data_IF_443189975202
#
_entry.id   IF_443189975202
#
_cell.length_a   1.000
_cell.length_b   1.000
_cell.length_c   1.000
_cell.angle_alpha   90.00
_cell.angle_beta   90.00
_cell.angle_gamma   90.00
#
_symmetry.space_group_name_H-M   'P 1'
#
loop_
_entity.id
_entity.type
_entity.pdbx_description
1 polymer ?
#
# COMPACT_ATOMS: atom_id res chain seq x y z
N UNK A 1 -15.81 -7.88 6.96
CA UNK A 1 -15.20 -7.28 5.55
C UNK A 1 -14.70 -5.69 5.43
N UNK A 2 -14.38 -4.89 6.45
CA UNK A 2 -14.59 -4.00 6.36
C UNK A 2 -13.77 -2.76 6.25
N UNK A 3 -12.53 -3.20 6.18
CA UNK A 3 -11.48 -2.33 5.53
C UNK A 3 -11.32 -2.22 4.20
N UNK A 4 -11.87 -0.75 3.73
CA UNK A 4 -12.21 -0.24 1.95
C UNK A 4 -12.74 -1.24 1.05
N UNK A 5 -13.64 -1.87 1.49
CA UNK A 5 -14.75 -3.01 0.90
C UNK A 5 -13.63 -4.36 0.02
N UNK A 6 -12.61 -4.27 0.80
CA UNK A 6 -11.54 -5.33 0.04
C UNK A 6 -11.99 -7.06 0.92
N UNK A 7 -12.36 -7.18 -0.17
CA UNK A 7 -12.08 -9.05 0.28
C UNK A 7 -11.02 -9.48 1.26
N UNK A 8 -11.17 -10.38 2.02
CA UNK A 8 -10.27 -11.05 3.22
C UNK A 8 -9.17 -11.82 2.09
N UNK A 9 -9.60 -11.72 1.03
CA UNK A 9 -8.81 -12.82 0.30
C UNK A 9 -7.50 -11.82 -0.10
N UNK A 10 -8.09 -10.55 -0.82
CA UNK A 10 -6.78 -10.08 -1.76
C UNK A 10 -5.98 -9.07 -0.43
N UNK A 11 -6.60 -8.95 0.84
CA UNK A 11 -5.79 -8.71 1.84
C UNK A 11 -4.97 -9.58 2.63
N UNK A 12 -4.97 -11.06 2.14
CA UNK A 12 -4.13 -11.96 2.71
C UNK A 12 -2.72 -11.71 1.71
N UNK A 13 -3.21 -11.60 -0.08
CA UNK A 13 -2.53 -11.55 -1.59
C UNK A 13 -1.51 -10.24 -1.15
N UNK A 14 -1.86 -9.33 -0.45
CA UNK A 14 -1.31 -8.13 -0.11
C UNK A 14 0.14 -8.23 1.05
N UNK A 15 -0.72 -9.14 1.98
CA UNK A 15 0.34 -9.50 2.66
C UNK A 15 1.62 -10.13 2.67
N UNK A 16 0.53 -11.31 1.60
CA UNK A 16 2.25 -12.52 0.95
C UNK A 16 2.93 -11.64 0.38
N UNK A 17 2.66 -10.72 -0.30
CA UNK A 17 3.30 -9.70 -1.08
C UNK A 17 4.23 -9.16 -0.66
N UNK A 18 4.10 -9.10 0.83
CA UNK A 18 4.80 -7.75 1.68
C UNK A 18 4.31 -6.56 1.44
N UNK A 19 3.29 -6.27 0.65
CA UNK A 19 2.55 -4.63 0.81
C UNK A 19 1.84 -3.69 1.61
N UNK A 20 1.68 -4.92 2.39
CA UNK A 20 0.95 -4.44 4.19
C UNK A 20 1.72 -5.19 4.52
N UNK A 21 1.51 -5.00 6.00
CA UNK A 21 1.84 -5.57 7.39
C UNK A 21 1.09 -5.46 8.31
N UNK A 22 0.00 -6.00 8.68
CA UNK A 22 -0.89 -5.78 10.01
C UNK A 22 -0.54 -6.29 11.18
N UNK A 23 -0.44 -5.96 12.22
CA UNK A 23 -0.22 -6.00 13.68
C UNK A 23 -1.49 -7.47 13.86
N UNK A 24 -0.75 -8.08 14.94
CA UNK A 24 -1.86 -9.33 14.83
C UNK A 24 -2.15 -8.93 16.25
N UNK A 25 -3.34 -9.71 17.00
CA UNK A 25 -3.90 -9.33 18.05
C UNK A 25 -3.59 -11.27 18.56
N UNK A 26 -3.32 -10.92 19.99
CA UNK A 26 -2.97 -12.42 21.13
C UNK A 26 -4.00 -13.84 19.93
N UNK A 27 -5.18 -13.13 19.77
CA UNK A 27 -6.41 -13.64 19.28
C UNK A 27 -5.82 -14.15 17.62
N UNK A 28 -4.89 -13.96 17.09
CA UNK A 28 -4.51 -13.93 15.85
C UNK A 28 -5.62 -13.05 14.40
N UNK A 29 -5.78 -12.24 15.30
CA UNK A 29 -6.59 -11.28 14.43
C UNK A 29 -6.00 -10.23 13.76
N UNK A 30 -6.32 -9.96 12.71
CA UNK A 30 -5.52 -8.73 11.58
C UNK A 30 -6.02 -7.14 12.40
N UNK A 31 -4.99 -6.79 12.63
CA UNK A 31 -5.21 -4.67 12.90
C UNK A 31 -4.52 -4.56 12.39
N UNK A 32 -4.97 -3.34 11.38
CA UNK A 32 -4.67 -2.54 11.00
C UNK A 32 -4.12 -0.99 11.34
N UNK A 33 -3.30 -0.62 10.95
CA UNK A 33 -3.00 1.10 11.63
C UNK A 33 -3.50 2.16 10.30
N UNK A 34 -3.74 3.21 10.90
CA UNK A 34 -4.04 3.80 9.76
C UNK A 34 -3.25 4.58 8.60
N UNK A 35 -1.94 4.08 9.24
CA UNK A 35 -0.98 3.56 7.35
C UNK A 35 -1.05 2.75 6.65
N UNK A 36 -2.05 1.75 7.21
CA UNK A 36 -1.94 0.66 6.70
C UNK A 36 -3.39 0.72 5.85
N UNK A 37 -4.29 1.49 6.16
CA UNK A 37 -5.10 1.88 5.55
C UNK A 37 -4.74 3.04 4.17
N UNK A 38 -3.97 3.62 4.68
CA UNK A 38 -3.45 4.35 3.15
C UNK A 38 -2.90 3.78 2.28
N UNK A 39 -2.26 2.82 2.47
CA UNK A 39 -0.63 1.79 1.66
C UNK A 39 -2.00 1.17 0.75
N UNK A 40 -3.57 0.77 1.56
CA UNK A 40 -4.34 0.34 1.18
C UNK A 40 -5.12 0.56 0.15
N UNK A 41 -5.20 1.91 0.35
CA UNK A 41 -5.83 2.83 -0.67
C UNK A 41 -5.14 3.37 -1.92
N UNK A 42 -3.68 3.38 -1.90
CA UNK A 42 -2.64 3.44 -2.79
C UNK A 42 -2.36 2.23 -3.76
N UNK A 43 -2.93 1.24 -3.19
CA UNK A 43 -2.57 0.05 -3.71
C UNK A 43 -3.54 0.14 -4.51
N UNK A 44 -4.92 0.02 -4.01
CA UNK A 44 -6.22 0.17 -4.83
C UNK A 44 -6.24 0.84 -6.14
N UNK A 45 -5.56 2.21 -5.76
CA UNK A 45 -5.57 3.31 -6.70
C UNK A 45 -4.93 2.69 -8.31
N UNK A 46 -3.68 2.31 -7.58
CA UNK A 46 -2.47 1.98 -8.68
C UNK A 46 -3.00 1.06 -9.59
N UNK A 47 -3.57 -0.03 -9.14
CA UNK A 47 -4.53 -1.18 -9.66
C UNK A 47 -5.25 -0.82 -10.35
N UNK A 48 -6.60 -0.10 -9.79
CA UNK A 48 -8.00 0.15 -10.30
C UNK A 48 -7.75 1.28 -11.38
N UNK A 49 -7.16 2.58 -11.00
CA UNK A 49 -7.11 3.86 -11.72
C UNK A 49 -5.66 3.87 -13.00
N UNK A 50 -4.42 2.94 -12.44
CA UNK A 50 -3.14 2.69 -13.53
C UNK A 50 -3.12 1.95 -14.06
N UNK A 51 -4.15 0.77 -13.89
CA UNK A 51 -3.83 -0.93 -14.46
C UNK A 51 -2.35 -1.55 -13.81
N UNK A 52 -2.32 -1.53 -12.88
CA UNK A 52 -1.11 -1.86 -12.39
C UNK A 52 -1.10 -3.31 -11.56
N UNK A 53 -0.27 -4.02 -12.10
CA UNK A 53 0.06 -5.37 -11.30
C UNK A 53 0.76 -5.04 -9.99
N UNK A 54 -0.14 -6.17 -9.10
CA UNK A 54 0.66 -5.81 -7.75
C UNK A 54 2.29 -5.65 -7.40
N UNK A 55 3.00 -6.93 -8.80
CA UNK A 55 4.32 -7.00 -8.67
C UNK A 55 5.10 -5.21 -9.29
N UNK A 56 3.90 -4.72 -10.24
CA UNK A 56 4.34 -2.87 -10.29
C UNK A 56 3.93 -2.35 -9.59
N UNK A 57 3.30 -2.79 -8.51
CA UNK A 57 2.46 -2.04 -7.16
C UNK A 57 4.00 -1.69 -6.27
N UNK A 58 4.20 -2.99 -6.13
CA UNK A 58 5.28 -3.08 -5.03
C UNK A 58 6.80 -2.66 -5.79
N UNK A 59 6.96 -2.32 -6.73
CA UNK A 59 8.48 -1.41 -7.29
C UNK A 59 7.62 0.23 -7.05
N UNK A 60 6.61 0.59 -7.78
CA UNK A 60 6.58 1.94 -7.71
C UNK A 60 6.69 2.35 -6.37
N UNK A 61 5.73 1.77 -5.27
CA UNK A 61 5.87 2.08 -3.84
C UNK A 61 7.53 2.15 -3.15
N UNK A 62 8.23 1.03 -3.77
CA UNK A 62 9.34 1.74 -3.15
C UNK A 62 10.20 2.63 -4.02
N UNK A 63 10.32 2.65 -5.31
CA UNK A 63 10.68 4.26 -6.17
C UNK A 63 10.10 5.44 -5.37
N UNK A 64 8.98 5.48 -5.33
CA UNK A 64 8.68 6.65 -4.84
C UNK A 64 9.00 6.98 -3.36
N UNK A 65 9.20 6.23 -2.71
CA UNK A 65 9.68 6.00 -1.21
C UNK A 65 11.63 6.52 -1.56
N UNK A 66 11.91 5.73 -2.28
CA UNK A 66 13.40 5.85 -2.58
C UNK A 66 13.47 8.26 -3.17
N UNK A 67 12.50 8.52 -4.12
CA UNK A 67 12.37 9.66 -4.28
C UNK A 67 12.08 10.35 -2.97
N UNK A 68 11.24 10.21 -1.88
CA UNK A 68 11.01 10.96 -1.25
C UNK A 68 12.23 11.06 -0.24
N UNK A 69 12.79 9.62 0.00
CA UNK A 69 13.83 9.80 1.04
C UNK A 69 14.65 10.74 0.61
N UNK A 70 15.25 10.55 -0.73
CA UNK A 70 16.33 11.62 -1.17
C UNK A 70 15.56 13.11 -1.69
N UNK A 71 14.58 13.50 -1.31
CA UNK A 71 13.75 14.74 -1.51
C UNK A 71 13.52 15.11 -3.17
N UNK A 72 13.82 14.16 -3.86
CA UNK A 72 13.08 14.12 -5.09
C UNK A 72 11.26 14.32 -4.98
N UNK A 73 10.86 15.08 -6.09
CA UNK A 73 9.48 15.21 -6.66
C UNK A 73 9.08 14.11 -7.28
N UNK A 74 8.13 13.23 -7.01
CA UNK A 74 7.30 12.66 -7.84
C UNK A 74 6.73 12.98 -8.96
N UNK A 75 6.83 12.02 -9.93
CA UNK A 75 6.10 12.03 -10.98
C UNK A 75 4.70 12.53 -10.87
N UNK A 76 4.31 13.43 -11.97
CA UNK A 76 3.37 14.43 -11.82
C UNK A 76 1.52 13.32 -12.07
N UNK A 77 1.91 12.25 -12.61
CA UNK A 77 0.87 11.68 -12.14
C UNK A 77 0.72 10.63 -11.22
N UNK A 78 1.37 11.17 -10.07
CA UNK A 78 1.96 9.98 -9.00
C UNK A 78 2.09 10.90 -7.45
N UNK A 79 1.96 12.53 -7.63
CA UNK A 79 1.94 13.23 -6.94
C UNK A 79 0.64 13.07 -5.73
N UNK A 80 -0.15 12.61 -6.09
CA UNK A 80 -1.62 12.64 -5.38
C UNK A 80 -1.60 11.18 -4.43
N UNK A 81 0.05 10.45 -4.41
CA UNK A 81 0.43 9.46 -3.61
C UNK A 81 1.40 9.73 -2.40
N UNK A 82 0.23 9.97 -1.45
CA UNK A 82 0.83 9.91 -0.24
C UNK A 82 2.10 8.79 0.27
N UNK A 83 3.10 9.50 -0.25
CA UNK A 83 4.67 8.87 0.25
C UNK A 83 5.07 8.64 1.68
N UNK A 84 4.76 10.05 2.41
CA UNK A 84 5.20 9.96 4.05
C UNK A 84 4.77 8.99 4.78
N UNK A 85 3.53 7.67 4.50
CA UNK A 85 3.25 6.99 5.16
C UNK A 85 4.12 5.53 4.63
N UNK A 86 4.90 5.60 4.00
CA UNK A 86 5.41 4.63 3.00
C UNK A 86 6.63 3.95 3.82
N UNK A 87 6.56 3.41 5.44
CA UNK A 87 7.56 2.62 6.08
C UNK A 87 6.73 1.03 5.82
N UNK A 88 7.59 0.42 5.02
CA UNK A 88 8.08 -1.15 4.34
C UNK A 88 8.74 -1.63 5.42
#
# INVERSE_FOLDING_TARGET
SEILETHPRTLMMYEHLGLVVPKRTSTNRRRFSQRDVMKLQTIQKLTRQHSVNLAGVRYIMKLLKLLHENQLPAPVELRDIDVSQLDV
#
